data_IF_469026209969
#
_entry.id   IF_469026209969
#
_cell.length_a   1.000
_cell.length_b   1.000
_cell.length_c   1.000
_cell.angle_alpha   90.00
_cell.angle_beta   90.00
_cell.angle_gamma   90.00
#
_symmetry.space_group_name_H-M   'P 1'
#
loop_
_entity.id
_entity.type
_entity.pdbx_description
1 polymer ?
#
# COMPACT_ATOMS: atom_id res chain seq x y z
N UNK A 1 -15.76 17.47 -8.69
CA UNK A 1 -14.62 17.15 -7.13
C UNK A 1 -13.67 17.97 -7.24
N UNK A 2 -13.30 19.27 -6.53
CA UNK A 2 -12.31 20.03 -6.70
C UNK A 2 -11.26 20.09 -5.51
N UNK A 3 -10.19 19.34 -5.76
CA UNK A 3 -9.13 18.96 -4.83
C UNK A 3 -8.41 20.39 -4.26
N UNK A 4 -9.13 20.48 -3.15
CA UNK A 4 -7.86 21.88 -2.43
C UNK A 4 -6.69 21.40 -2.30
N UNK A 5 -5.55 22.45 -2.23
CA UNK A 5 -4.02 22.29 -2.05
C UNK A 5 -4.40 21.79 -0.68
N UNK A 6 -4.84 22.41 0.31
CA UNK A 6 -4.84 22.47 1.77
C UNK A 6 -5.07 20.54 1.87
N UNK A 7 -6.17 19.81 1.47
CA UNK A 7 -6.60 18.10 1.39
C UNK A 7 -5.43 17.81 1.01
N UNK A 8 -4.93 17.75 -0.17
CA UNK A 8 -3.71 17.25 -0.99
C UNK A 8 -2.64 17.22 0.18
N UNK A 9 -2.18 18.38 0.91
CA UNK A 9 -1.25 18.68 1.88
C UNK A 9 -1.71 17.68 3.04
N UNK A 10 -2.19 17.53 3.52
CA UNK A 10 -3.05 17.09 4.69
C UNK A 10 -3.24 15.47 4.46
N UNK A 11 -3.67 15.09 3.81
CA UNK A 11 -3.19 13.64 2.76
C UNK A 11 -1.62 13.32 2.61
N UNK A 12 -0.97 13.86 2.04
CA UNK A 12 0.39 13.97 2.05
C UNK A 12 1.52 13.44 3.45
N UNK A 13 1.02 14.90 4.28
CA UNK A 13 1.70 14.79 5.26
C UNK A 13 1.02 13.51 6.32
N UNK A 14 0.11 12.98 6.46
CA UNK A 14 -0.54 12.25 7.42
C UNK A 14 -0.04 10.50 6.85
N UNK A 15 0.36 10.36 5.69
CA UNK A 15 0.70 9.24 4.63
C UNK A 15 2.23 8.85 4.92
N UNK A 16 2.54 10.59 5.26
CA UNK A 16 4.34 10.26 5.55
C UNK A 16 4.76 9.95 6.68
N UNK A 17 4.18 10.71 7.85
CA UNK A 17 4.12 10.33 9.41
C UNK A 17 3.61 9.17 9.72
N UNK A 18 2.47 8.78 8.88
CA UNK A 18 1.88 7.24 8.71
C UNK A 18 3.55 5.80 8.77
N UNK A 19 3.86 6.54 7.39
CA UNK A 19 4.61 5.46 6.64
C UNK A 19 6.46 5.87 7.65
N UNK A 20 6.57 6.69 8.53
CA UNK A 20 7.60 6.86 9.46
C UNK A 20 7.45 6.43 10.22
N UNK A 21 6.17 6.41 11.34
CA UNK A 21 5.92 6.06 12.44
C UNK A 21 6.09 4.37 12.09
N UNK A 22 5.29 3.75 11.16
CA UNK A 22 4.92 2.22 10.72
C UNK A 22 6.71 1.43 10.98
N UNK A 23 7.41 2.71 10.37
CA UNK A 23 9.41 2.24 10.50
C UNK A 23 9.61 1.81 11.25
N UNK A 24 9.36 2.37 12.41
CA UNK A 24 10.05 2.47 13.34
C UNK A 24 9.51 1.68 14.66
N UNK A 25 8.24 1.53 14.50
CA UNK A 25 7.00 0.79 15.66
C UNK A 25 7.40 -0.71 15.00
N UNK A 26 7.81 -1.64 15.56
CA UNK A 26 7.29 -3.04 15.81
C UNK A 26 5.81 -3.51 15.53
N UNK A 27 4.84 -3.19 14.50
CA UNK A 27 3.51 -3.33 14.63
C UNK A 27 3.28 -4.80 14.83
N UNK A 28 4.03 -5.76 13.96
CA UNK A 28 4.28 -7.66 13.88
C UNK A 28 4.46 -8.00 15.64
N UNK A 29 4.12 -7.25 16.79
CA UNK A 29 4.30 -7.84 17.85
C UNK A 29 2.67 -7.33 18.14
N UNK A 30 2.13 -6.31 17.86
CA UNK A 30 0.42 -6.17 18.58
C UNK A 30 -0.27 -6.96 17.58
N UNK A 31 -0.26 -7.21 16.30
CA UNK A 31 -0.78 -8.11 15.17
C UNK A 31 -0.59 -9.37 14.71
N UNK A 32 0.70 -10.37 14.67
CA UNK A 32 0.44 -11.63 14.66
C UNK A 32 0.34 -12.14 16.23
N UNK A 33 -0.40 -13.24 15.64
CA UNK A 33 -0.78 -14.28 16.78
C UNK A 33 0.71 -14.65 17.67
N UNK A 34 1.87 -14.76 17.04
CA UNK A 34 2.88 -15.15 17.56
C UNK A 34 3.28 -13.55 17.89
N UNK A 35 4.03 -12.98 18.87
CA UNK A 35 4.66 -12.05 18.76
C UNK A 35 6.07 -12.14 17.77
N UNK A 36 6.48 -11.53 16.88
CA UNK A 36 7.83 -11.73 16.33
C UNK A 36 8.94 -11.62 16.86
N UNK A 37 8.48 -10.33 17.59
CA UNK A 37 9.52 -9.92 18.74
C UNK A 37 10.53 -11.19 19.67
N UNK A 38 9.89 -12.73 19.61
CA UNK A 38 10.44 -13.79 20.41
C UNK A 38 11.11 -14.55 19.40
N UNK A 39 11.36 -13.93 17.82
CA UNK A 39 12.22 -14.48 16.88
C UNK A 39 13.19 -13.58 16.40
N UNK A 40 13.05 -12.39 17.31
CA UNK A 40 14.16 -11.51 16.82
C UNK A 40 15.18 -11.88 17.70
N UNK A 41 15.56 -12.36 18.70
CA UNK A 41 16.07 -12.84 19.23
C UNK A 41 17.67 -13.42 18.75
N UNK A 42 16.77 -14.01 17.30
CA UNK A 42 17.96 -14.95 16.90
C UNK A 42 17.96 -14.55 15.22
N UNK A 43 17.21 -13.36 14.76
CA UNK A 43 17.47 -13.43 13.53
C UNK A 43 17.23 -11.91 12.92
N UNK A 44 18.33 -11.30 12.30
CA UNK A 44 18.59 -10.10 11.52
C UNK A 44 17.59 -9.57 10.27
N UNK A 45 16.23 -9.83 10.85
CA UNK A 45 15.05 -9.68 9.92
C UNK A 45 14.85 -8.36 9.51
N UNK A 46 15.90 -7.79 8.33
CA UNK A 46 15.64 -6.63 7.57
C UNK A 46 14.48 -6.23 6.54
N UNK A 47 13.98 -7.07 6.77
CA UNK A 47 12.68 -6.73 5.87
C UNK A 47 11.69 -6.47 6.22
N UNK A 48 11.23 -6.70 7.74
CA UNK A 48 9.91 -6.12 8.64
C UNK A 48 9.67 -4.35 8.15
N UNK A 49 10.91 -3.88 8.50
CA UNK A 49 10.50 -2.06 8.46
C UNK A 49 9.59 -2.06 6.89
N UNK A 50 10.14 -2.73 5.94
CA UNK A 50 9.01 -2.32 4.45
C UNK A 50 8.13 -3.05 4.55
N UNK A 51 7.73 -4.42 5.04
CA UNK A 51 6.23 -4.48 4.96
C UNK A 51 5.40 -3.63 6.17
N UNK A 52 6.60 -3.09 7.25
CA UNK A 52 5.26 -2.79 7.80
C UNK A 52 4.66 -1.24 7.15
N UNK A 53 5.42 -0.68 6.44
CA UNK A 53 5.61 1.05 5.79
C UNK A 53 4.22 0.10 4.48
N UNK A 54 4.34 -1.03 4.02
CA UNK A 54 3.17 -1.56 2.76
C UNK A 54 2.29 -1.95 3.54
N UNK A 55 2.13 -2.49 5.05
CA UNK A 55 1.18 -2.67 5.70
C UNK A 55 -0.08 -1.58 6.08
N UNK A 56 0.73 -0.41 6.77
CA UNK A 56 -0.12 0.46 6.94
C UNK A 56 -1.02 1.08 6.00
N UNK A 57 -0.02 1.28 4.59
CA UNK A 57 -0.67 2.45 3.85
C UNK A 57 -1.44 1.28 2.57
N UNK A 58 -1.37 0.10 2.84
CA UNK A 58 -2.61 -0.92 2.37
C UNK A 58 -3.95 -0.66 3.41
N UNK A 59 -3.78 -0.40 4.44
CA UNK A 59 -4.89 -0.15 5.13
C UNK A 59 -5.67 1.55 5.30
N UNK A 60 -4.85 2.74 4.91
CA UNK A 60 -4.99 4.00 4.81
C UNK A 60 -5.89 3.55 3.11
N UNK A 61 -5.12 2.73 2.36
CA UNK A 61 -5.62 2.45 0.88
C UNK A 61 -7.01 2.26 0.77
N UNK A 62 -7.14 0.91 1.65
CA UNK A 62 -8.82 -0.04 1.40
C UNK A 62 -9.50 1.12 2.51
N UNK A 63 -9.03 1.34 3.18
CA UNK A 63 -10.35 2.59 4.12
C UNK A 63 -10.77 3.79 3.01
N UNK A 64 -9.43 4.68 2.53
CA UNK A 64 -9.94 5.23 1.54
C UNK A 64 -10.16 4.90 -0.23
N UNK A 65 -10.25 3.93 -0.24
CA UNK A 65 -11.31 3.42 -1.60
C UNK A 65 -12.29 3.12 -0.99
N UNK A 66 -13.44 2.88 0.34
CA UNK A 66 -13.84 2.98 0.49
C UNK A 66 -14.67 4.30 0.86
N UNK A 67 -14.00 5.24 1.40
CA UNK A 67 -14.34 6.21 1.47
C UNK A 67 -14.94 7.44 -0.05
N UNK A 68 -13.78 6.99 -1.05
CA UNK A 68 -13.87 7.35 -2.28
C UNK A 68 -15.01 6.97 -2.75
N UNK A 69 -15.49 5.61 -2.75
CA UNK A 69 -16.32 4.96 -3.30
C UNK A 69 -18.01 5.69 -2.44
N UNK A 70 -18.16 6.25 -1.48
CA UNK A 70 -19.07 7.03 -0.57
C UNK A 70 -18.98 8.60 -0.94
N UNK A 71 -18.44 8.89 -1.81
CA UNK A 71 -17.83 10.36 -2.58
C UNK A 71 -17.23 11.23 -1.68
N UNK A 72 -16.49 10.79 -1.12
CA UNK A 72 -15.58 11.65 0.06
C UNK A 72 -14.43 12.16 -0.63
N UNK A 73 -14.18 13.43 -1.40
CA UNK A 73 -13.16 13.89 -1.45
C UNK A 73 -11.85 13.77 -1.20
N UNK A 74 -11.67 13.77 0.22
CA UNK A 74 -10.32 13.27 0.60
C UNK A 74 -9.98 11.91 0.96
N UNK A 75 -10.53 11.40 0.69
CA UNK A 75 -10.04 9.49 0.68
C UNK A 75 -10.08 9.65 -0.88
N UNK A 76 -10.30 10.03 -2.10
CA UNK A 76 -8.98 10.01 -3.31
C UNK A 76 -8.04 10.22 -2.96
N UNK A 77 -7.74 11.57 -2.22
CA UNK A 77 -5.79 12.27 -2.37
C UNK A 77 -5.25 10.80 -1.20
N UNK A 78 -6.08 10.03 -0.25
CA UNK A 78 -5.43 9.64 0.50
C UNK A 78 -5.25 7.81 -0.19
N UNK A 79 -5.91 7.74 -1.25
CA UNK A 79 -6.10 6.63 -2.19
C UNK A 79 -4.80 7.11 -2.40
N UNK A 80 -4.84 7.62 -3.50
CA UNK A 80 -3.81 8.13 -4.29
C UNK A 80 -2.23 7.76 -3.54
N UNK A 81 -2.00 8.63 -2.57
CA UNK A 81 -0.89 8.76 -2.17
C UNK A 81 -0.71 7.55 -1.24
N UNK A 82 -1.39 7.20 -0.80
CA UNK A 82 -1.25 5.45 -0.12
C UNK A 82 -0.66 5.00 -0.87
N UNK A 83 -1.26 4.61 -1.87
CA UNK A 83 -0.69 3.37 -3.05
C UNK A 83 0.69 3.35 -3.47
N UNK A 84 1.25 4.98 -3.62
CA UNK A 84 2.46 4.76 -3.99
C UNK A 84 3.65 4.01 -2.88
N UNK A 85 3.29 4.78 -1.28
CA UNK A 85 4.37 3.59 -0.74
C UNK A 85 3.86 2.45 -0.98
N UNK A 86 2.80 1.92 -0.66
CA UNK A 86 2.44 0.65 -0.74
C UNK A 86 2.91 -0.39 -1.73
N UNK A 87 3.17 -0.30 -3.00
CA UNK A 87 3.52 -0.47 -3.97
C UNK A 87 4.92 -0.71 -3.80
N UNK A 88 5.77 0.23 -3.66
CA UNK A 88 7.57 0.48 -3.20
C UNK A 88 7.94 -0.62 -2.20
N UNK A 89 7.06 -0.62 -0.78
CA UNK A 89 7.66 -0.90 -0.11
C UNK A 89 7.01 -2.43 0.12
N UNK A 90 5.92 -2.83 -1.02
CA UNK A 90 5.28 -4.19 -1.00
C UNK A 90 6.76 -5.02 -1.88
N UNK A 91 7.14 -4.46 -3.35
CA UNK A 91 8.19 -4.88 -3.82
C UNK A 91 9.66 -5.16 -3.06
N UNK A 92 9.62 -3.81 -2.23
CA UNK A 92 11.27 -3.82 -1.67
C UNK A 92 11.12 -5.21 -0.21
N UNK A 93 9.89 -5.28 0.25
CA UNK A 93 9.50 -6.62 1.09
C UNK A 93 9.94 -7.88 0.58
N UNK A 94 9.60 -7.84 -0.52
CA UNK A 94 9.91 -9.38 -1.43
C UNK A 94 11.27 -9.32 -1.76
N UNK A 95 11.64 -8.41 -2.19
CA UNK A 95 13.23 -8.08 -2.77
C UNK A 95 14.17 -8.46 -1.50
N UNK A 96 13.55 -8.01 -0.10
CA UNK A 96 14.38 -8.69 0.55
C UNK A 96 14.15 -10.42 1.07
N UNK A 97 12.99 -10.60 1.18
CA UNK A 97 12.95 -12.09 1.07
C UNK A 97 13.59 -12.95 -0.14
N UNK A 98 13.60 -12.46 -0.78
CA UNK A 98 14.84 -13.42 -2.08
C UNK A 98 16.08 -13.06 -2.00
N UNK A 99 16.33 -11.97 -0.89
CA UNK A 99 18.24 -12.17 -0.61
C UNK A 99 17.96 -12.97 0.48
N UNK A 100 17.18 -13.29 1.02
CA UNK A 100 17.39 -14.44 2.32
C UNK A 100 17.27 -15.72 1.72
N UNK A 101 17.16 -16.17 0.27
CA UNK A 101 17.41 -17.27 -0.44
C UNK A 101 15.61 -17.66 -0.82
N UNK A 102 14.67 -17.29 -0.40
CA UNK A 102 13.58 -17.57 -1.39
C UNK A 102 13.14 -17.01 -2.32
N UNK A 103 12.36 -18.34 -3.28
CA UNK A 103 12.45 -17.90 -4.52
C UNK A 103 11.10 -17.06 -4.67
N UNK A 104 11.18 -16.22 -5.63
CA UNK A 104 9.75 -15.58 -6.07
C UNK A 104 9.34 -15.67 -7.36
N UNK A 105 8.64 -15.99 -7.79
CA UNK A 105 8.29 -15.58 -9.06
C UNK A 105 7.03 -14.74 -9.87
N UNK A 106 7.14 -13.45 -10.17
CA UNK A 106 6.28 -12.20 -10.53
C UNK A 106 5.45 -12.74 -11.83
N UNK A 107 4.42 -12.73 -11.86
CA UNK A 107 3.10 -12.65 -12.75
C UNK A 107 2.54 -11.45 -12.74
N UNK A 108 1.54 -11.43 -14.27
CA UNK A 108 -0.16 -10.67 -13.73
C UNK A 108 -0.79 -11.31 -12.55
N UNK A 109 -0.90 -10.15 -11.49
CA UNK A 109 -1.48 -9.74 -10.83
C UNK A 109 -1.38 -11.25 -9.39
N UNK A 110 -0.29 -11.72 -9.59
CA UNK A 110 0.00 -13.27 -9.19
C UNK A 110 1.72 -12.90 -8.85
N UNK A 111 1.76 -13.62 -7.46
CA UNK A 111 3.52 -14.20 -7.37
C UNK A 111 3.38 -15.13 -6.73
N UNK A 112 4.49 -16.40 -7.14
CA UNK A 112 4.29 -17.80 -6.35
C UNK A 112 5.67 -17.80 -5.64
N UNK A 113 5.67 -18.35 -4.56
CA UNK A 113 6.42 -18.25 -3.50
C UNK A 113 7.07 -19.63 -3.20
N UNK A 114 8.31 -19.51 -3.00
CA UNK A 114 9.36 -20.90 -2.32
C UNK A 114 9.50 -21.94 -3.46
N UNK A 115 9.55 -23.22 -2.85
CA UNK A 115 9.58 -24.28 -3.31
C UNK A 115 8.35 -24.69 -3.90
N UNK A 116 7.68 -24.97 -3.60
CA UNK A 116 5.81 -25.32 -3.59
C UNK A 116 5.87 -24.66 -4.56
N UNK A 117 6.54 -23.67 -5.10
CA UNK A 117 5.23 -22.35 -5.77
C UNK A 117 4.10 -22.04 -5.30
N UNK A 118 3.69 -21.84 -4.13
CA UNK A 118 2.84 -21.35 -3.27
C UNK A 118 2.31 -20.33 -4.04
N UNK A 119 0.94 -19.82 -4.50
CA UNK A 119 0.69 -18.70 -5.57
C UNK A 119 -0.25 -17.55 -4.59
N UNK A 120 0.01 -16.32 -4.60
CA UNK A 120 -0.16 -15.55 -4.28
C UNK A 120 -1.21 -14.27 -4.90
N UNK A 121 -2.50 -13.56 -4.28
CA UNK A 121 -2.58 -12.35 -5.25
C UNK A 121 -1.62 -11.44 -4.69
N UNK A 122 -1.03 -10.43 -6.24
CA UNK A 122 -0.13 -9.60 -6.13
C UNK A 122 -0.98 -8.99 -5.75
N UNK A 123 -1.13 -7.70 -4.64
CA UNK A 123 -1.75 -6.87 -3.45
C UNK A 123 -0.85 -5.59 -4.71
N UNK A 124 0.15 -5.56 -4.61
CA UNK A 124 0.59 -4.26 -5.30
C UNK A 124 0.45 -4.09 -6.88
N UNK A 125 0.42 -5.19 -7.70
CA UNK A 125 -0.32 -4.58 -9.18
C UNK A 125 -1.53 -4.29 -8.98
N UNK A 126 -2.16 -5.06 -8.01
CA UNK A 126 -4.12 -4.73 -8.25
C UNK A 126 -4.40 -3.38 -7.53
N UNK A 127 -3.66 -2.84 -6.42
CA UNK A 127 -3.80 -1.87 -5.80
C UNK A 127 -3.50 -0.78 -7.19
N UNK A 128 -2.33 -1.01 -7.23
CA UNK A 128 -1.80 -0.12 -8.56
C UNK A 128 -2.78 0.07 -9.75
N UNK A 129 -3.16 -1.03 -10.32
CA UNK A 129 -4.34 -0.72 -11.07
C UNK A 129 -5.34 0.06 -11.51
N UNK A 130 -6.32 -0.71 -9.96
CA UNK A 130 -7.47 0.20 -9.60
C UNK A 130 -7.35 1.36 -9.16
N UNK A 131 -6.05 2.13 -8.67
CA UNK A 131 -5.84 3.36 -8.09
C UNK A 131 -6.02 3.75 -9.59
N UNK A 132 -4.87 3.75 -11.16
CA UNK A 132 -4.76 4.03 -11.67
C UNK A 132 -6.12 4.21 -12.57
N UNK A 133 -7.02 3.11 -12.47
CA UNK A 133 -8.67 3.30 -13.18
C UNK A 133 -9.23 4.17 -12.22
N UNK A 134 -9.35 4.15 -10.88
CA UNK A 134 -9.99 5.22 -10.30
C UNK A 134 -9.67 6.74 -10.54
N UNK A 135 -8.34 6.88 -10.75
CA UNK A 135 -8.17 8.21 -11.11
C UNK A 135 -8.18 8.66 -12.58
N UNK A 136 -8.07 7.43 -13.14
CA UNK A 136 -8.67 7.67 -14.90
C UNK A 136 -10.05 8.18 -14.78
N UNK A 137 -11.13 7.42 -14.41
CA UNK A 137 -12.40 7.79 -14.31
C UNK A 137 -12.82 8.66 -13.45
N UNK A 138 -12.24 9.90 -12.56
CA UNK A 138 -11.99 10.67 -11.75
C UNK A 138 -11.83 12.02 -12.82
N UNK A 139 -10.62 11.75 -14.27
CA UNK A 139 -10.38 12.73 -14.75
C UNK A 139 -11.63 12.95 -15.91
N UNK A 140 -12.17 11.60 -16.36
CA UNK A 140 -13.41 11.54 -16.95
C UNK A 140 -14.90 12.31 -16.73
N UNK A 141 -14.72 12.38 -15.59
CA UNK A 141 -15.91 12.86 -14.89
C UNK A 141 -15.77 14.41 -14.79
N UNK A 142 -14.80 14.97 -14.24
CA UNK A 142 -14.00 16.45 -14.48
C UNK A 142 -14.23 16.98 -15.95
N UNK A 143 -13.80 15.76 -16.56
CA UNK A 143 -14.09 16.73 -18.44
C UNK A 143 -15.21 16.71 -18.92
N UNK A 144 -15.96 15.78 -18.42
CA UNK A 144 -17.81 16.08 -18.49
C UNK A 144 -18.29 17.02 -18.04
N UNK A 145 -18.10 17.01 -16.63
CA UNK A 145 -18.44 18.52 -15.93
C UNK A 145 -18.73 19.60 -16.17
N UNK A 146 -17.18 20.10 -16.84
CA UNK A 146 -16.64 20.87 -17.56
C UNK A 146 -17.89 21.05 -18.86
N UNK A 147 -17.76 20.47 -19.80
CA UNK A 147 -18.62 20.67 -20.78
C UNK A 147 -20.06 20.58 -21.12
N UNK A 148 -20.55 20.77 -19.55
CA UNK A 148 -21.92 20.71 -19.38
C UNK A 148 -22.47 22.17 -19.01
N UNK A 149 -21.15 22.75 -17.86
CA UNK A 149 -21.61 24.10 -17.60
C UNK A 149 -21.03 25.02 -18.73
#
# INVERSE_FOLDING_TARGET
MKISGKKLLISLVTVIVASIISYKFPLENYIALIPVSSFYAYSNWNWYPYWRIAFINSFIWLLSAIGYVLGYELAFCFMILSSIPFVIFHYLSLGQVVKYGVKINIAPFLFFEGKYSDMHLDLGQVVAVLTIIASIVEVVKRRHALKVT
#
